data_IF_631366649729
#
_entry.id   IF_631366649729
#
_cell.length_a   1.000
_cell.length_b   1.000
_cell.length_c   1.000
_cell.angle_alpha   90.00
_cell.angle_beta   90.00
_cell.angle_gamma   90.00
#
_symmetry.space_group_name_H-M   'P 1'
#
loop_
_entity.id
_entity.type
_entity.pdbx_description
1 polymer ?
#
# COMPACT_ATOMS: atom_id res chain seq x y z
N UNK A 1 39.75 -4.70 14.71
CA UNK A 1 38.95 -4.11 14.64
C UNK A 1 39.23 -3.35 13.46
N UNK A 2 39.95 -3.55 12.66
CA UNK A 2 40.17 -2.99 11.15
C UNK A 2 39.62 -4.02 10.18
N UNK A 3 39.60 -5.25 10.25
CA UNK A 3 38.76 -6.29 9.87
C UNK A 3 37.40 -6.52 9.76
N UNK A 4 36.68 -5.47 10.39
CA UNK A 4 35.16 -5.69 10.71
C UNK A 4 34.64 -4.49 9.68
N UNK A 5 35.38 -3.41 9.87
CA UNK A 5 35.04 -2.55 8.98
C UNK A 5 34.98 -2.43 7.27
N UNK A 6 35.61 -3.61 7.10
CA UNK A 6 35.48 -3.93 5.54
C UNK A 6 34.30 -5.17 5.34
N UNK A 7 34.64 -6.06 5.74
CA UNK A 7 33.26 -6.93 6.18
C UNK A 7 31.67 -6.19 6.27
N UNK A 8 31.02 -4.95 7.34
CA UNK A 8 30.43 -4.31 7.19
C UNK A 8 30.11 -3.97 5.68
N UNK A 9 31.16 -3.04 4.96
CA UNK A 9 30.78 -2.06 4.36
C UNK A 9 30.65 -3.75 3.00
N UNK A 10 31.53 -4.61 3.46
CA UNK A 10 30.56 -5.54 2.04
C UNK A 10 29.66 -6.25 1.85
N UNK A 11 28.89 -6.46 3.31
CA UNK A 11 27.28 -6.42 3.71
C UNK A 11 26.71 -5.33 3.20
N UNK A 12 26.43 -3.91 3.41
CA UNK A 12 25.88 -2.76 3.19
C UNK A 12 26.02 -2.79 2.00
N UNK A 13 27.04 -3.12 0.64
CA UNK A 13 26.67 -3.13 -0.50
C UNK A 13 26.28 -4.18 -1.16
N UNK A 14 26.37 -5.34 -0.81
CA UNK A 14 25.66 -6.57 -0.87
C UNK A 14 23.84 -6.69 -0.72
N UNK A 15 23.67 -5.31 0.48
CA UNK A 15 22.28 -5.54 0.43
C UNK A 15 21.37 -3.94 0.77
N UNK A 16 22.47 -3.27 -0.13
CA UNK A 16 22.21 -1.85 -0.51
C UNK A 16 21.06 -1.42 -1.61
N UNK A 17 20.31 -2.92 -2.96
CA UNK A 17 19.54 -2.42 -3.39
C UNK A 17 18.38 -2.88 -2.92
N UNK A 18 18.23 -3.64 -1.66
CA UNK A 18 16.86 -3.25 -0.96
C UNK A 18 16.59 -2.28 -0.12
N UNK A 19 17.00 -0.79 -0.48
CA UNK A 19 16.69 0.48 0.50
C UNK A 19 16.34 1.03 -0.65
N UNK A 20 15.27 2.21 -0.17
CA UNK A 20 14.66 3.36 -1.09
C UNK A 20 14.06 3.44 -2.17
N UNK A 21 14.92 3.80 -3.47
CA UNK A 21 14.32 3.78 -4.23
C UNK A 21 13.91 2.28 -5.19
N UNK A 22 14.18 1.25 -4.43
CA UNK A 22 13.78 0.20 -5.24
C UNK A 22 13.25 -0.41 -4.43
N UNK A 23 11.99 -0.45 -3.10
CA UNK A 23 11.22 -0.56 -2.25
C UNK A 23 10.35 -1.26 -3.24
N UNK A 24 9.58 -0.26 -4.06
CA UNK A 24 8.42 -0.68 -4.93
C UNK A 24 9.04 -2.31 -5.69
N UNK A 25 9.74 -2.12 -6.29
CA UNK A 25 10.12 -3.68 -6.81
C UNK A 25 10.41 -4.75 -5.85
N UNK A 26 10.88 -4.36 -4.82
CA UNK A 26 11.23 -6.32 -3.71
C UNK A 26 9.71 -5.96 -3.58
N UNK A 27 8.54 -4.84 -3.19
CA UNK A 27 7.54 -5.47 -2.77
C UNK A 27 6.47 -6.37 -4.19
N UNK A 28 6.54 -5.79 -5.37
CA UNK A 28 6.28 -6.69 -6.73
C UNK A 28 6.71 -8.33 -6.97
N UNK A 29 8.12 -8.31 -6.28
CA UNK A 29 8.90 -9.74 -6.16
C UNK A 29 8.15 -10.35 -5.35
N UNK A 30 8.26 -9.76 -3.85
CA UNK A 30 7.51 -10.16 -2.42
C UNK A 30 6.08 -11.02 -2.92
N UNK A 31 5.25 -10.07 -3.45
CA UNK A 31 3.89 -10.35 -3.76
C UNK A 31 3.88 -11.66 -4.80
N UNK A 32 4.74 -11.47 -6.09
CA UNK A 32 4.76 -13.11 -6.71
C UNK A 32 5.65 -14.05 -6.15
N UNK A 33 5.95 -14.20 -5.47
CA UNK A 33 6.91 -14.96 -4.20
C UNK A 33 6.07 -15.75 -3.22
N UNK A 34 4.56 -14.84 -2.92
CA UNK A 34 3.95 -14.80 -1.88
C UNK A 34 2.85 -16.13 -2.82
N UNK A 35 2.49 -15.71 -4.24
CA UNK A 35 1.43 -16.07 -5.01
C UNK A 35 1.75 -17.57 -5.60
N UNK A 36 3.51 -17.31 -6.46
CA UNK A 36 4.00 -18.68 -6.76
C UNK A 36 5.69 -18.69 -6.45
N UNK A 37 6.52 -19.57 -5.33
CA UNK A 37 7.39 -19.34 -5.27
C UNK A 37 8.62 -19.46 -6.27
N UNK A 38 7.71 -20.38 -7.39
CA UNK A 38 8.62 -20.33 -8.35
C UNK A 38 8.99 -19.73 -9.71
N UNK A 39 7.89 -18.29 -9.44
CA UNK A 39 8.20 -17.28 -10.17
C UNK A 39 9.27 -16.26 -10.20
N UNK A 40 9.71 -16.41 -8.92
CA UNK A 40 11.14 -15.59 -8.86
C UNK A 40 12.32 -16.10 -8.64
N UNK A 41 13.74 -15.86 -9.04
CA UNK A 41 15.11 -16.91 -9.20
C UNK A 41 15.29 -17.17 -7.67
N UNK A 42 16.01 -18.32 -7.81
CA UNK A 42 16.45 -19.06 -6.71
C UNK A 42 17.03 -18.04 -5.37
N UNK A 43 17.75 -17.02 -5.69
CA UNK A 43 18.24 -16.06 -4.93
C UNK A 43 16.99 -15.53 -4.00
N UNK A 44 16.31 -14.43 -4.75
CA UNK A 44 15.49 -14.30 -4.17
C UNK A 44 14.13 -15.43 -3.48
N UNK A 45 13.96 -16.71 -4.02
CA UNK A 45 13.40 -17.61 -2.94
C UNK A 45 13.98 -18.08 -1.88
N UNK A 46 15.26 -18.14 -1.83
CA UNK A 46 16.14 -18.53 -0.75
C UNK A 46 16.09 -16.59 0.50
N UNK A 47 15.80 -15.19 -0.02
CA UNK A 47 15.99 -14.68 0.96
C UNK A 47 14.08 -14.62 1.03
N UNK A 48 13.48 -14.63 0.79
CA UNK A 48 12.19 -14.33 1.25
C UNK A 48 11.69 -15.71 2.30
N UNK A 49 12.25 -16.98 2.03
CA UNK A 49 11.58 -18.07 2.28
C UNK A 49 12.41 -17.66 4.39
N UNK A 50 13.40 -16.90 4.25
CA UNK A 50 14.62 -16.73 5.46
C UNK A 50 13.28 -15.99 6.19
N UNK A 51 13.01 -14.97 5.47
CA UNK A 51 11.74 -14.03 6.44
C UNK A 51 10.67 -14.92 7.22
N UNK A 52 10.48 -16.19 6.92
CA UNK A 52 9.37 -16.60 7.65
C UNK A 52 8.05 -15.85 7.36
N UNK A 53 7.82 -15.00 6.68
CA UNK A 53 7.05 -14.22 6.35
C UNK A 53 5.32 -15.10 5.97
N UNK A 54 4.43 -14.87 6.27
CA UNK A 54 3.25 -15.66 6.01
C UNK A 54 2.74 -15.02 4.30
N UNK A 55 2.42 -15.74 4.05
CA UNK A 55 2.26 -16.02 2.32
C UNK A 55 0.88 -14.83 2.05
N UNK A 56 -0.32 -14.99 2.89
CA UNK A 56 -1.76 -14.70 3.10
C UNK A 56 -1.67 -13.29 3.49
N UNK A 57 -0.84 -12.65 4.27
CA UNK A 57 -0.42 -11.42 4.85
C UNK A 57 0.51 -10.57 4.06
N UNK A 58 1.21 -11.46 3.22
CA UNK A 58 1.92 -10.78 2.24
C UNK A 58 1.00 -10.16 1.12
N UNK A 59 0.16 -10.98 0.39
CA UNK A 59 -1.01 -10.81 -0.86
C UNK A 59 -1.70 -9.94 -0.01
N UNK A 60 -2.32 -9.87 1.32
CA UNK A 60 -2.85 -8.86 1.72
C UNK A 60 -2.56 -7.27 1.48
N UNK A 61 -0.92 -7.62 2.26
CA UNK A 61 -0.58 -6.02 2.03
C UNK A 61 -0.30 -5.74 1.05
N UNK A 62 0.21 -6.32 -0.25
CA UNK A 62 0.04 -5.91 -1.41
C UNK A 62 -1.44 -5.40 -2.12
N UNK A 63 -2.19 -6.15 -1.90
CA UNK A 63 -3.38 -5.19 -2.58
C UNK A 63 -4.05 -4.43 -1.69
N UNK A 64 -3.29 -3.71 -0.40
CA UNK A 64 -3.31 -2.66 0.03
C UNK A 64 -3.15 -1.32 -0.38
N UNK A 65 -2.39 -1.63 -0.77
CA UNK A 65 -1.51 -0.16 -1.63
C UNK A 65 -0.81 1.01 -0.57
N UNK A 66 -0.55 1.77 -0.93
CA UNK A 66 0.70 2.80 -0.40
C UNK A 66 0.32 3.59 0.70
N UNK A 67 -1.14 2.99 1.21
CA UNK A 67 -1.69 3.80 2.52
C UNK A 67 -2.74 3.08 3.31
N UNK A 68 -2.96 1.74 2.88
CA UNK A 68 -3.89 0.66 3.40
C UNK A 68 -5.44 1.66 3.36
N UNK A 69 -5.83 2.43 2.30
CA UNK A 69 -7.19 3.10 3.14
C UNK A 69 -8.10 2.41 2.33
N UNK A 70 -8.63 1.63 3.25
CA UNK A 70 -9.91 1.32 2.72
C UNK A 70 -10.68 2.29 1.81
N UNK A 71 -11.32 1.92 0.61
CA UNK A 71 -12.20 2.56 -0.39
C UNK A 71 -12.92 3.61 0.15
N UNK A 72 -12.65 5.12 -0.65
CA UNK A 72 -13.30 6.11 -0.66
C UNK A 72 -14.78 6.33 0.04
N UNK A 73 -14.99 6.24 1.39
CA UNK A 73 -15.74 6.34 1.88
C UNK A 73 -17.14 7.18 1.13
N UNK A 74 -18.46 7.34 1.58
CA UNK A 74 -19.26 8.49 1.37
C UNK A 74 -19.49 9.61 2.33
N UNK A 75 -19.55 11.01 1.63
CA UNK A 75 -19.06 11.47 2.59
C UNK A 75 -20.13 12.11 3.51
N UNK A 76 -20.12 12.45 4.45
CA UNK A 76 -20.87 12.11 5.59
C UNK A 76 -20.93 13.66 6.75
N UNK A 77 -21.38 14.26 7.27
CA UNK A 77 -21.48 15.50 8.27
C UNK A 77 -20.28 15.17 9.02
N UNK A 78 -20.19 14.18 9.73
CA UNK A 78 -18.66 13.90 10.37
C UNK A 78 -17.68 13.98 9.99
N UNK A 79 -17.36 13.42 8.72
CA UNK A 79 -16.58 13.34 7.92
C UNK A 79 -15.68 14.45 7.55
N UNK A 80 -16.78 15.51 6.80
CA UNK A 80 -16.61 16.62 6.04
C UNK A 80 -16.08 17.18 7.02
N UNK A 81 -15.99 17.64 8.12
CA UNK A 81 -15.33 18.92 8.98
C UNK A 81 -13.57 17.86 8.95
N UNK A 82 -13.29 17.30 8.27
CA UNK A 82 -11.82 16.97 8.37
C UNK A 82 -11.23 16.95 6.98
N UNK A 83 -12.04 16.49 5.78
CA UNK A 83 -11.67 16.70 4.81
C UNK A 83 -12.63 17.52 3.29
N UNK A 84 -13.71 18.42 3.61
CA UNK A 84 -14.08 19.30 2.90
C UNK A 84 -14.85 18.85 2.18
N UNK A 85 -15.21 17.42 2.01
CA UNK A 85 -16.06 16.34 1.42
C UNK A 85 -17.33 16.83 2.15
N UNK A 86 -18.38 17.64 1.85
CA UNK A 86 -20.29 17.42 2.52
C UNK A 86 -20.39 16.92 1.63
N UNK A 87 -21.45 16.13 2.18
CA UNK A 87 -22.64 15.49 1.67
C UNK A 87 -23.75 16.49 1.02
N UNK A 88 -24.08 15.69 0.03
CA UNK A 88 -25.34 16.30 -0.67
C UNK A 88 -26.30 16.77 -0.12
N UNK A 89 -26.63 18.18 -0.14
CA UNK A 89 -28.36 18.46 0.58
C UNK A 89 -29.32 17.70 -0.11
N UNK A 90 -30.02 17.36 0.76
CA UNK A 90 -31.27 16.97 0.36
C UNK A 90 -32.09 17.42 0.18
N UNK A 91 -32.86 17.42 -1.52
CA UNK A 91 -33.61 17.84 -2.08
C UNK A 91 -34.91 18.11 -1.65
N UNK A 92 -35.26 19.23 -0.89
CA UNK A 92 -36.80 18.90 -0.85
C UNK A 92 -37.57 18.95 -1.59
N UNK A 93 -38.68 17.74 -1.83
CA UNK A 93 -39.59 17.86 -3.01
C UNK A 93 -40.69 18.98 -3.02
N UNK A 94 -40.70 19.84 -1.36
CA UNK A 94 -41.71 20.77 -1.83
C UNK A 94 -40.76 22.13 -2.57
N UNK A 95 -39.85 22.13 -2.62
CA UNK A 95 -39.35 23.35 -3.11
C UNK A 95 -39.60 23.68 -4.54
N UNK A 96 -39.34 21.88 -5.85
CA UNK A 96 -40.17 22.11 -6.79
C UNK A 96 -40.92 22.61 -7.50
N UNK A 97 -41.69 22.63 -6.60
CA UNK A 97 -43.40 23.10 -6.45
C UNK A 97 -43.91 24.37 -7.06
N UNK A 98 -43.53 25.54 -6.42
CA UNK A 98 -43.85 26.68 -7.07
C UNK A 98 -43.70 27.77 -8.41
N UNK A 99 -44.39 27.39 -9.49
CA UNK A 99 -44.38 28.28 -10.91
C UNK A 99 -45.00 29.59 -9.94
N UNK A 100 -44.19 30.73 -10.46
CA UNK A 100 -44.04 32.11 -10.28
C UNK A 100 -45.30 32.52 -10.63
N UNK A 101 -46.50 32.93 -9.72
CA UNK A 101 -47.74 33.72 -10.44
C UNK A 101 -46.76 34.60 -10.84
N UNK A 102 -47.60 35.22 -11.78
CA UNK A 102 -47.66 36.64 -13.17
C UNK A 102 -47.15 37.72 -12.47
#
# INVERSE_FOLDING_TARGET
>A
MADDAGRLNQVFAETSFLYGANAAFIEDLHEKWASDPGSVSGEWRAFFDQLKDNADLVKQSAAAGSWGRSGATEPTEETAVFDGRWPAPKVDPKAAGKPGAR
#
